data_IF_893614282856
#
_entry.id   IF_893614282856
#
_cell.length_a   1.000
_cell.length_b   1.000
_cell.length_c   1.000
_cell.angle_alpha   90.00
_cell.angle_beta   90.00
_cell.angle_gamma   90.00
#
_symmetry.space_group_name_H-M   'P 1'
#
loop_
_entity.id
_entity.type
_entity.pdbx_description
1 polymer ?
#
# COMPACT_ATOMS: atom_id res chain seq x y z
N UNK A 1 7.79 -5.93 -13.50
CA UNK A 1 6.59 -6.52 -13.21
C UNK A 1 6.31 -5.81 -11.31
N UNK A 2 4.96 -5.01 -11.55
CA UNK A 2 4.99 -4.44 -10.07
C UNK A 2 4.58 -5.53 -9.38
N UNK A 3 5.25 -5.49 -8.28
CA UNK A 3 5.26 -6.93 -7.10
C UNK A 3 3.94 -6.16 -6.66
N UNK A 4 2.41 -6.83 -6.41
CA UNK A 4 1.53 -6.67 -5.73
C UNK A 4 1.57 -6.34 -3.93
N UNK A 5 3.09 -7.34 -3.26
CA UNK A 5 3.41 -7.54 -2.65
C UNK A 5 4.22 -6.19 -1.82
N UNK A 6 4.95 -5.35 -2.87
CA UNK A 6 5.61 -3.96 -2.67
C UNK A 6 4.92 -3.03 -3.14
N UNK A 7 3.76 -2.87 -3.58
CA UNK A 7 2.70 -1.73 -3.61
C UNK A 7 1.82 -1.48 -2.64
N UNK A 8 1.74 -3.01 -2.10
CA UNK A 8 0.47 -2.86 -1.06
C UNK A 8 0.94 -2.12 0.23
N UNK A 9 2.74 -2.49 0.25
CA UNK A 9 3.41 -1.94 1.75
C UNK A 9 3.22 -0.95 1.24
N UNK A 10 4.08 0.10 0.32
CA UNK A 10 4.44 0.70 -0.27
C UNK A 10 3.54 2.19 0.33
N UNK A 11 1.85 1.70 -0.12
CA UNK A 11 0.97 2.26 -0.12
C UNK A 11 0.21 2.59 1.55
N UNK A 12 0.24 1.16 2.79
CA UNK A 12 0.40 1.39 3.82
C UNK A 12 1.23 2.35 4.68
N UNK A 13 2.79 1.84 4.56
CA UNK A 13 3.58 2.86 4.76
C UNK A 13 3.44 4.09 4.50
N UNK A 14 3.20 5.13 3.08
CA UNK A 14 3.32 6.18 3.04
C UNK A 14 2.06 7.26 3.75
N UNK A 15 1.12 6.44 3.90
CA UNK A 15 -0.13 6.92 4.76
C UNK A 15 0.01 6.35 6.31
N UNK A 16 0.84 6.03 6.74
CA UNK A 16 1.14 5.57 8.41
C UNK A 16 -0.10 4.42 8.52
N UNK A 17 -0.72 3.48 7.63
CA UNK A 17 -1.65 2.92 7.76
C UNK A 17 -1.61 1.28 8.43
N UNK A 18 -1.86 0.88 9.33
CA UNK A 18 -2.14 -0.81 9.46
C UNK A 18 -2.70 -1.31 8.94
N UNK A 19 -2.44 -3.19 8.77
CA UNK A 19 -2.95 -3.79 7.73
C UNK A 19 -4.45 -3.77 8.15
N UNK A 20 -5.00 -3.80 9.35
CA UNK A 20 -5.97 -3.58 9.16
C UNK A 20 -7.17 -2.57 8.42
N UNK A 21 -6.49 -1.08 8.75
CA UNK A 21 -6.73 -0.41 8.48
C UNK A 21 -6.78 -0.01 6.69
N UNK A 22 -5.71 -0.80 6.32
CA UNK A 22 -5.96 -1.21 4.62
C UNK A 22 -7.26 -1.96 4.23
N UNK A 23 -6.93 -3.19 5.07
CA UNK A 23 -8.11 -4.06 4.59
C UNK A 23 -9.45 -3.79 4.53
N UNK A 24 -9.68 -2.66 5.67
CA UNK A 24 -11.19 -1.98 5.65
C UNK A 24 -11.57 -1.24 4.27
N UNK A 25 -10.41 -0.24 3.98
CA UNK A 25 -10.47 0.44 3.05
C UNK A 25 -11.02 -0.41 1.73
N UNK A 26 -10.05 -1.15 1.89
CA UNK A 26 -10.30 -1.80 0.41
C UNK A 26 -11.56 -3.20 0.34
N UNK A 27 -12.41 -3.02 1.71
CA UNK A 27 -13.32 -4.23 1.90
C UNK A 27 -12.83 -5.59 1.92
N UNK A 28 -11.99 -5.87 2.82
CA UNK A 28 -11.07 -7.17 2.36
C UNK A 28 -10.76 -7.93 4.08
N UNK A 29 -9.98 -8.91 4.24
CA UNK A 29 -9.98 -9.47 5.66
C UNK A 29 -8.71 -8.79 5.31
N UNK A 30 -7.74 -8.78 6.79
CA UNK A 30 -6.32 -8.25 7.41
C UNK A 30 -5.65 -9.63 6.65
N UNK A 31 -5.91 -10.60 6.65
CA UNK A 31 -5.36 -11.99 6.37
C UNK A 31 -4.55 -11.70 4.75
N UNK A 32 -5.90 -11.46 3.94
CA UNK A 32 -5.27 -11.01 2.53
C UNK A 32 -4.10 -9.90 2.35
N UNK A 33 -4.53 -8.96 3.00
CA UNK A 33 -3.50 -8.01 3.01
C UNK A 33 -1.68 -8.33 3.51
N UNK A 34 -2.04 -9.42 4.34
CA UNK A 34 -0.69 -10.01 5.18
C UNK A 34 0.00 -10.68 3.95
N UNK A 35 -1.04 -11.63 2.83
CA UNK A 35 -0.69 -12.68 2.46
C UNK A 35 -0.19 -12.30 0.83
N UNK A 36 -0.39 -10.82 0.70
CA UNK A 36 0.04 -9.80 -0.24
C UNK A 36 0.93 -9.20 0.13
N UNK A 37 1.31 -8.61 1.30
CA UNK A 37 2.51 -7.92 1.45
C UNK A 37 3.66 -8.97 1.69
N UNK A 38 3.40 -10.52 2.30
CA UNK A 38 4.26 -11.55 2.27
C UNK A 38 4.72 -11.82 0.20
N UNK A 39 4.02 -11.46 -0.34
CA UNK A 39 4.07 -12.22 -1.47
C UNK A 39 3.62 -13.86 -2.45
N UNK A 40 2.92 -14.03 -1.10
CA UNK A 40 2.27 -15.20 -1.03
C UNK A 40 0.82 -15.73 -2.29
N UNK A 41 -0.06 -14.33 -2.38
CA UNK A 41 -0.55 -14.56 -3.25
C UNK A 41 -0.55 -12.84 -3.92
N UNK A 42 -0.86 -12.34 -5.13
CA UNK A 42 -1.00 -11.54 -5.70
C UNK A 42 -2.72 -11.03 -5.59
N UNK A 43 -3.00 -9.36 -4.93
CA UNK A 43 -4.66 -9.03 -4.94
C UNK A 43 -5.32 -9.18 -6.16
N UNK A 44 -6.30 -9.71 -6.44
CA UNK A 44 -7.18 -10.11 -7.39
C UNK A 44 -7.39 -8.32 -8.11
N UNK A 45 -8.10 -8.41 -9.60
CA UNK A 45 -8.68 -7.56 -10.37
C UNK A 45 -9.07 -6.57 -9.57
N UNK A 46 -10.22 -7.07 -8.81
CA UNK A 46 -11.12 -6.53 -8.23
C UNK A 46 -10.56 -5.18 -7.20
N UNK A 47 -9.20 -5.43 -6.72
CA UNK A 47 -8.77 -4.63 -5.61
C UNK A 47 -7.77 -3.95 -6.40
N UNK A 48 -7.52 -3.98 -7.73
CA UNK A 48 -6.71 -2.82 -8.19
C UNK A 48 -7.09 -1.47 -8.38
N UNK A 49 -8.54 -1.05 -8.42
CA UNK A 49 -9.02 -0.09 -8.52
C UNK A 49 -9.22 0.61 -7.64
N UNK A 50 -9.55 -0.35 -5.95
CA UNK A 50 -9.76 0.85 -5.14
C UNK A 50 -7.64 0.58 -4.46
N UNK A 51 -6.88 -0.08 -4.88
CA UNK A 51 -5.33 0.22 -4.85
C UNK A 51 -5.07 1.63 -5.29
N UNK A 52 -5.33 1.59 -6.72
CA UNK A 52 -5.04 2.97 -7.78
C UNK A 52 -5.65 4.22 -7.35
N UNK A 53 -6.73 3.94 -6.24
CA UNK A 53 -7.39 5.58 -5.86
C UNK A 53 -6.81 5.73 -4.62
N UNK A 54 -6.29 4.73 -3.72
CA UNK A 54 -5.68 4.97 -3.15
C UNK A 54 -4.08 5.55 -3.01
N UNK A 55 -3.48 4.96 -4.29
CA UNK A 55 -2.15 5.85 -4.60
C UNK A 55 -2.52 7.27 -5.08
N UNK A 56 -3.11 7.22 -6.08
CA UNK A 56 -3.88 8.46 -6.62
C UNK A 56 -4.19 9.77 -5.96
N UNK A 57 -4.11 9.13 -4.45
CA UNK A 57 -5.08 10.47 -3.21
C UNK A 57 -3.69 10.25 -2.25
N UNK A 58 -2.27 9.60 -2.44
CA UNK A 58 -1.52 9.19 -1.70
C UNK A 58 -0.39 10.57 -1.88
N UNK A 59 -0.35 11.82 -1.01
CA UNK A 59 1.20 12.26 -1.07
C UNK A 59 2.21 11.14 -1.64
N UNK A 60 2.84 11.56 -3.08
CA UNK A 60 3.89 10.96 -3.08
C UNK A 60 4.69 10.77 -2.01
N UNK A 61 5.58 9.86 -1.12
CA UNK A 61 6.01 9.57 -0.46
C UNK A 61 6.72 10.46 -0.08
N UNK A 62 7.36 11.57 0.25
CA UNK A 62 7.86 13.00 -0.02
C UNK A 62 9.24 11.98 -0.24
N UNK A 63 9.97 12.75 -1.20
CA UNK A 63 11.66 12.08 -1.15
C UNK A 63 12.18 12.81 -0.11
N UNK A 64 12.80 12.15 0.86
CA UNK A 64 13.35 13.10 2.26
C UNK A 64 14.33 13.36 1.41
N UNK A 65 14.69 14.45 0.87
CA UNK A 65 15.74 14.68 0.46
C UNK A 65 16.49 15.54 1.92
N UNK A 66 16.94 14.87 2.73
CA UNK A 66 17.64 15.29 3.65
C UNK A 66 18.76 16.36 3.03
N UNK A 67 18.54 17.67 3.28
CA UNK A 67 19.70 18.34 3.06
C UNK A 67 19.88 19.06 4.59
N UNK A 68 20.93 18.91 4.86
CA UNK A 68 21.62 19.51 6.47
C UNK A 68 21.34 20.86 6.44
N UNK A 69 21.09 21.29 7.75
CA UNK A 69 21.44 22.63 8.06
C UNK A 69 22.96 22.65 8.23
N UNK A 70 23.64 23.89 8.02
CA UNK A 70 24.57 24.64 8.44
C UNK A 70 24.81 26.18 7.70
#
# INVERSE_FOLDING_TARGET
MLDGSTLVKGVRAGYGWTQQQLADRLKTDVRNVGRWERGEYQPSYQYYGGLQELFAAAPKPGTRRAKRGA
#
